data_IF_929204252080
#
_entry.id   IF_929204252080
#
_cell.length_a   1.000
_cell.length_b   1.000
_cell.length_c   1.000
_cell.angle_alpha   90.00
_cell.angle_beta   90.00
_cell.angle_gamma   90.00
#
_symmetry.space_group_name_H-M   'P 1'
#
loop_
_entity.id
_entity.type
_entity.pdbx_description
1 polymer ?
#
# COMPACT_ATOMS: atom_id res chain seq x y z
N UNK A 1 33.56 -1.36 1.34
CA UNK A 1 32.60 -2.20 1.84
C UNK A 1 31.56 -2.47 -0.01
N UNK A 2 31.58 -3.70 0.32
CA UNK A 2 30.75 -4.16 -1.03
C UNK A 2 29.02 -3.76 -1.53
N UNK A 3 28.76 -3.53 -2.46
CA UNK A 3 27.69 -3.41 -3.02
C UNK A 3 26.06 -4.52 -2.46
N UNK A 4 26.87 -5.80 -2.14
CA UNK A 4 26.49 -7.42 -1.67
C UNK A 4 26.16 -7.02 -0.18
N UNK A 5 26.78 -6.00 0.96
CA UNK A 5 26.59 -6.43 1.78
C UNK A 5 25.24 -5.00 2.53
N UNK A 6 25.07 -4.19 2.07
CA UNK A 6 23.61 -3.09 2.57
C UNK A 6 22.99 -3.05 1.89
N UNK A 7 22.92 -4.07 0.23
CA UNK A 7 21.78 -3.93 -0.37
C UNK A 7 20.67 -4.07 -0.09
N UNK A 8 20.45 -5.71 0.97
CA UNK A 8 19.65 -5.69 1.04
C UNK A 8 19.18 -5.67 2.38
N UNK A 9 19.77 -4.87 4.21
CA UNK A 9 19.32 -3.78 4.84
C UNK A 9 18.63 -2.59 4.60
N UNK A 10 18.99 -1.97 3.22
CA UNK A 10 18.61 -0.80 2.92
C UNK A 10 16.95 -1.03 2.39
N UNK A 11 16.74 -2.55 1.21
CA UNK A 11 16.00 -2.71 0.45
C UNK A 11 14.73 -3.31 1.60
N UNK A 12 15.46 -3.92 2.71
CA UNK A 12 14.18 -4.08 4.09
C UNK A 12 13.74 -2.74 4.95
N UNK A 13 14.76 -2.42 4.94
CA UNK A 13 14.66 -0.80 5.80
C UNK A 13 13.61 0.24 4.40
N UNK A 14 13.75 0.37 2.97
CA UNK A 14 12.71 0.82 1.79
C UNK A 14 11.42 0.14 2.77
N UNK A 15 11.77 -1.23 1.79
CA UNK A 15 10.40 -1.89 1.78
C UNK A 15 9.13 -1.62 3.60
N UNK A 16 9.96 -2.07 4.67
CA UNK A 16 9.38 -1.76 6.03
C UNK A 16 8.80 -0.17 5.85
N UNK A 17 9.45 0.88 5.58
CA UNK A 17 8.97 2.43 5.59
C UNK A 17 7.80 2.16 4.70
N UNK A 18 7.70 1.78 3.04
CA UNK A 18 6.85 1.88 2.24
C UNK A 18 5.70 1.12 3.20
N UNK A 19 5.87 -0.09 3.70
CA UNK A 19 4.24 -0.88 4.00
C UNK A 19 4.02 0.08 5.11
N UNK A 20 4.63 0.72 5.86
CA UNK A 20 4.18 0.95 7.12
C UNK A 20 3.13 2.81 7.05
N UNK A 21 3.77 3.21 5.27
CA UNK A 21 2.77 4.18 5.07
C UNK A 21 1.85 3.78 4.68
N UNK A 22 1.82 2.62 4.04
CA UNK A 22 0.43 2.50 3.40
C UNK A 22 -0.61 1.52 4.39
N UNK A 23 -0.12 1.65 5.71
CA UNK A 23 -1.42 1.36 6.86
C UNK A 23 -2.14 2.41 7.37
N UNK A 24 -2.03 3.82 6.92
CA UNK A 24 -2.87 4.48 6.80
C UNK A 24 -3.52 5.33 6.02
N UNK A 25 -4.46 6.05 6.17
CA UNK A 25 -4.83 7.04 5.11
C UNK A 25 -3.77 7.99 4.54
N UNK A 26 -3.51 8.43 3.11
CA UNK A 26 -3.13 8.75 2.14
C UNK A 26 -3.62 9.76 1.28
N UNK A 27 -3.52 10.94 1.26
CA UNK A 27 -3.84 11.97 0.42
C UNK A 27 -2.85 12.33 -0.46
N UNK A 28 -3.81 11.87 -1.76
CA UNK A 28 -3.30 11.54 -3.52
C UNK A 28 -2.56 12.49 -3.81
N UNK A 29 -2.82 13.52 -3.63
CA UNK A 29 -3.34 15.15 -4.23
C UNK A 29 -1.74 15.49 -3.41
N UNK A 30 -1.51 15.13 -2.15
CA UNK A 30 -0.49 16.10 -1.44
C UNK A 30 0.35 14.82 -1.17
N UNK A 31 0.41 14.08 -1.24
CA UNK A 31 0.87 13.15 -0.77
C UNK A 31 1.24 13.27 0.73
N UNK A 32 0.36 13.15 1.56
CA UNK A 32 0.61 13.32 3.29
C UNK A 32 -0.19 12.07 3.47
N UNK A 33 0.99 11.69 4.53
CA UNK A 33 0.23 10.25 5.08
C UNK A 33 0.29 10.43 6.91
N UNK A 34 -0.35 9.47 7.41
CA UNK A 34 -0.63 9.59 8.58
C UNK A 34 0.30 9.03 9.28
N UNK A 35 1.14 8.26 8.72
CA UNK A 35 2.06 7.12 9.26
C UNK A 35 3.58 7.77 8.83
N UNK A 36 3.26 9.18 7.92
CA UNK A 36 4.71 9.78 7.62
C UNK A 36 6.12 9.77 8.89
N UNK A 37 7.18 9.54 8.45
CA UNK A 37 8.41 9.75 9.08
C UNK A 37 8.91 11.69 9.07
N UNK A 38 8.36 12.21 8.15
CA UNK A 38 8.37 14.00 7.86
C UNK A 38 7.40 14.60 8.43
N UNK A 39 7.68 15.60 8.99
CA UNK A 39 6.74 16.39 9.75
C UNK A 39 6.02 17.30 8.36
N UNK A 40 6.44 17.51 7.53
CA UNK A 40 6.18 18.64 6.39
C UNK A 40 5.33 17.82 5.53
N UNK A 41 5.54 15.95 5.67
CA UNK A 41 4.52 15.24 5.29
C UNK A 41 3.67 14.75 5.66
N UNK A 42 3.19 14.93 7.18
CA UNK A 42 2.32 14.24 8.12
C UNK A 42 1.17 14.68 7.72
N UNK A 43 -0.13 14.01 7.56
CA UNK A 43 -1.57 14.32 7.44
C UNK A 43 -2.04 14.35 8.94
N UNK A 44 -2.28 15.75 9.26
CA UNK A 44 -2.68 16.46 9.91
C UNK A 44 -4.23 16.17 10.15
N UNK A 45 -5.29 16.02 9.16
CA UNK A 45 -6.59 16.49 9.13
C UNK A 45 -6.87 14.95 10.25
N UNK A 46 -7.93 15.47 10.35
CA UNK A 46 -8.93 13.84 10.50
C UNK A 46 -9.67 13.53 10.29
N UNK A 47 -9.07 12.00 9.34
CA UNK A 47 -9.58 11.33 8.74
C UNK A 47 -10.32 9.99 8.89
N UNK A 48 -11.69 9.87 9.24
CA UNK A 48 -12.27 8.51 9.38
C UNK A 48 -12.12 7.37 8.53
N UNK A 49 -11.42 6.37 8.68
CA UNK A 49 -11.35 5.38 7.96
C UNK A 49 -11.48 3.85 8.70
N UNK A 50 -11.61 2.95 8.01
CA UNK A 50 -12.08 1.39 8.08
C UNK A 50 -11.03 0.70 7.20
N UNK A 51 -10.24 -0.31 8.35
CA UNK A 51 -9.66 -1.11 7.39
C UNK A 51 -10.56 -2.28 6.99
N UNK A 52 -10.51 -2.53 5.60
CA UNK A 52 -11.34 -3.73 4.98
C UNK A 52 -10.47 -4.46 4.11
N UNK A 53 -11.22 -5.84 3.50
CA UNK A 53 -10.74 -6.80 3.11
C UNK A 53 -11.62 -6.78 1.61
N UNK A 54 -10.32 -6.67 0.30
CA UNK A 54 -11.03 -6.77 -0.46
C UNK A 54 -10.82 -8.47 -1.32
N UNK A 55 -11.41 -8.93 -2.01
CA UNK A 55 -11.07 -10.24 -2.73
C UNK A 55 -10.94 -9.77 -4.56
N UNK A 56 -9.45 -9.97 -4.89
CA UNK A 56 -8.72 -9.20 -5.89
C UNK A 56 -9.78 -11.10 -7.13
N UNK A 57 -9.61 -10.69 -8.07
CA UNK A 57 -9.80 -11.94 -8.97
C UNK A 57 -9.83 -11.67 -10.61
N UNK A 58 -7.74 -12.50 -10.52
CA UNK A 58 -7.97 -11.55 -12.10
C UNK A 58 -8.90 -12.48 -13.00
N UNK A 59 -9.33 -12.01 -14.02
CA UNK A 59 -9.68 -12.33 -15.08
C UNK A 59 -8.65 -12.39 -16.32
N UNK A 60 -9.06 -13.38 -16.39
CA UNK A 60 -8.19 -14.04 -17.61
C UNK A 60 -9.20 -14.03 -19.05
N UNK A 61 -8.63 -13.21 -20.09
CA UNK A 61 -9.10 -13.12 -21.41
C UNK A 61 -8.46 -14.45 -22.19
N UNK A 62 -9.11 -15.34 -21.46
CA UNK A 62 -9.27 -16.77 -22.92
C UNK A 62 -10.29 -18.08 -22.47
N UNK A 63 -10.74 -18.50 -23.38
CA UNK A 63 -11.87 -19.57 -23.34
C UNK A 63 -11.72 -20.63 -22.17
N UNK A 64 -10.59 -20.85 -21.13
CA UNK A 64 -11.29 -21.57 -20.48
C UNK A 64 -11.51 -20.76 -18.97
N UNK A 65 -12.71 -21.55 -18.82
CA UNK A 65 -13.55 -20.92 -17.61
C UNK A 65 -12.60 -21.00 -16.33
N UNK A 66 -11.39 -20.89 -16.07
CA UNK A 66 -10.78 -20.86 -14.62
C UNK A 66 -11.02 -19.78 -13.68
N UNK A 67 -12.10 -19.83 -12.89
CA UNK A 67 -12.28 -18.27 -12.12
C UNK A 67 -10.82 -18.54 -11.65
N UNK A 68 -9.42 -17.46 -11.49
CA UNK A 68 -8.88 -17.60 -10.22
C UNK A 68 -9.09 -17.69 -8.91
N UNK A 69 -8.25 -18.17 -7.96
CA UNK A 69 -8.40 -18.06 -6.84
C UNK A 69 -8.64 -16.56 -6.32
N UNK A 70 -9.45 -16.11 -5.90
CA UNK A 70 -9.61 -14.73 -5.05
C UNK A 70 -8.58 -14.34 -3.68
N UNK A 71 -8.07 -13.44 -4.34
CA UNK A 71 -6.71 -13.21 -3.38
C UNK A 71 -7.38 -11.92 -2.13
N UNK A 72 -6.79 -12.08 -0.94
CA UNK A 72 -7.30 -11.49 0.14
C UNK A 72 -6.36 -9.66 -0.05
N UNK A 73 -6.80 -8.57 -0.30
CA UNK A 73 -5.97 -7.59 -0.05
C UNK A 73 -6.62 -6.34 1.12
N UNK A 74 -5.78 -6.05 1.92
CA UNK A 74 -6.19 -5.31 2.95
C UNK A 74 -6.27 -4.03 2.48
N UNK A 75 -7.38 -3.20 2.45
CA UNK A 75 -7.15 -1.51 2.04
C UNK A 75 -7.70 -0.73 3.32
N UNK A 76 -7.84 0.97 2.93
CA UNK A 76 -8.56 1.48 3.70
C UNK A 76 -10.09 1.54 2.72
N UNK A 77 -11.31 2.24 3.85
CA UNK A 77 -12.52 3.19 3.49
C UNK A 77 -12.36 4.23 2.47
N UNK A 78 -10.80 4.67 2.88
CA UNK A 78 -10.69 6.06 2.43
C UNK A 78 -9.68 6.11 1.02
N UNK A 79 -9.10 5.28 0.73
CA UNK A 79 -7.80 4.69 -0.30
C UNK A 79 -8.73 4.82 -1.95
N UNK A 80 -8.36 6.31 -2.72
CA UNK A 80 -8.81 6.02 -3.66
C UNK A 80 -8.31 5.17 -4.64
N UNK A 81 -9.66 5.10 -6.16
CA UNK A 81 -8.83 3.68 -6.72
C UNK A 81 -7.28 3.48 -7.79
N UNK A 82 -6.74 4.68 -7.65
CA UNK A 82 -5.61 4.56 -7.59
C UNK A 82 -4.96 3.61 -6.98
N UNK A 83 -5.05 4.19 -5.59
CA UNK A 83 -4.49 3.57 -4.72
C UNK A 83 -4.46 2.54 -4.16
N UNK A 84 -5.65 1.49 -4.65
CA UNK A 84 -5.77 0.43 -4.71
C UNK A 84 -5.66 -0.69 -5.74
#
# INVERSE_FOLDING_TARGET
MSKEHIGSPLYILFQSIKQQIHKGPIDYYTNESRYSLSEDKLLRQHVDYQSMIVYVIQVEDDKSHLISTPVPIKVLSCDSITQV
#
